data_IF_159501373899
#
_entry.id   IF_159501373899
#
_cell.length_a   1.000
_cell.length_b   1.000
_cell.length_c   1.000
_cell.angle_alpha   90.00
_cell.angle_beta   90.00
_cell.angle_gamma   90.00
#
_symmetry.space_group_name_H-M   'P 1'
#
loop_
_entity.id
_entity.type
_entity.pdbx_description
1 polymer ?
#
# COMPACT_ATOMS: atom_id res chain seq x y z
N UNK A 1 -8.02 44.82 -15.91
CA UNK A 1 -6.92 44.17 -15.58
C UNK A 1 -7.00 43.00 -13.84
N UNK A 2 -8.08 42.00 -14.28
CA UNK A 2 -8.08 41.16 -13.45
C UNK A 2 -6.96 40.29 -13.83
N UNK A 3 -6.37 39.92 -12.85
CA UNK A 3 -5.28 38.50 -12.93
C UNK A 3 -5.97 37.25 -12.72
N UNK A 4 -6.22 36.49 -13.41
CA UNK A 4 -6.30 34.87 -13.08
C UNK A 4 -5.62 34.50 -12.62
N UNK A 5 -5.55 33.64 -11.36
CA UNK A 5 -4.52 33.10 -10.78
C UNK A 5 -4.89 31.77 -10.80
N UNK A 6 -3.99 30.90 -11.93
CA UNK A 6 -4.36 29.26 -12.12
C UNK A 6 -4.37 28.95 -11.20
N UNK A 7 -5.15 27.89 -10.01
CA UNK A 7 -4.97 27.11 -9.43
C UNK A 7 -4.32 25.50 -9.77
N UNK A 8 -2.93 25.30 -9.70
CA UNK A 8 -2.40 23.79 -10.17
C UNK A 8 -3.30 22.81 -9.26
N UNK A 9 -4.25 22.50 -10.12
CA UNK A 9 -5.26 20.95 -9.87
C UNK A 9 -3.64 19.98 -9.55
N UNK A 10 -3.55 19.61 -8.63
CA UNK A 10 -2.58 18.08 -8.26
C UNK A 10 -2.89 16.96 -9.32
N UNK A 11 -2.52 16.79 -10.48
CA UNK A 11 -3.22 16.07 -11.30
C UNK A 11 -2.31 14.69 -10.19
N UNK A 12 -3.52 13.64 -9.82
CA UNK A 12 -3.85 12.86 -9.17
C UNK A 12 -3.40 11.63 -10.21
N UNK A 13 -1.89 11.03 -9.73
CA UNK A 13 -1.37 9.72 -11.08
C UNK A 13 -2.52 8.77 -10.65
N UNK A 14 -3.34 8.09 -11.74
CA UNK A 14 -3.95 7.13 -11.69
C UNK A 14 -3.22 5.97 -11.76
N UNK A 15 -2.06 5.68 -12.72
CA UNK A 15 -1.69 4.72 -12.84
C UNK A 15 0.06 4.83 -12.21
N UNK A 16 0.66 4.10 -11.67
CA UNK A 16 1.73 3.64 -11.36
C UNK A 16 2.97 3.77 -12.36
N UNK A 17 2.77 2.78 -13.40
CA UNK A 17 3.85 2.43 -14.71
C UNK A 17 3.19 2.79 -15.97
N UNK A 18 3.05 3.11 -17.05
CA UNK A 18 2.88 3.53 -18.07
C UNK A 18 4.12 2.41 -19.28
N UNK A 19 3.52 1.42 -19.88
CA UNK A 19 4.69 0.85 -21.17
C UNK A 19 3.78 1.11 -21.99
N UNK A 20 4.74 1.37 -23.14
CA UNK A 20 4.96 1.71 -24.51
C UNK A 20 6.45 0.40 -25.01
N UNK A 21 5.31 -0.04 -25.84
CA UNK A 21 6.40 -1.03 -26.71
C UNK A 21 5.41 -1.67 -28.07
N UNK A 22 5.99 -2.68 -28.88
CA UNK A 22 5.69 -2.98 -30.01
C UNK A 22 4.49 -4.14 -29.76
N UNK A 23 3.43 -4.14 -29.55
CA UNK A 23 2.84 -5.49 -29.53
C UNK A 23 3.21 -6.36 -30.34
N UNK A 24 2.85 -6.42 -31.68
CA UNK A 24 3.03 -7.34 -32.78
C UNK A 24 4.77 -8.19 -32.35
N UNK A 25 5.65 -7.22 -31.77
CA UNK A 25 6.95 -7.95 -30.93
C UNK A 25 6.75 -8.82 -29.80
N UNK A 26 6.59 -7.98 -28.76
CA UNK A 26 6.69 -8.35 -27.79
C UNK A 26 5.66 -8.64 -26.94
N UNK A 27 4.22 -8.36 -27.34
CA UNK A 27 2.75 -8.54 -26.29
C UNK A 27 2.63 -9.94 -26.00
N UNK A 28 3.43 -11.08 -26.30
CA UNK A 28 2.73 -12.59 -26.21
C UNK A 28 4.17 -13.17 -25.39
N UNK A 29 5.04 -12.18 -25.04
CA UNK A 29 6.15 -12.66 -25.00
C UNK A 29 6.85 -11.79 -23.84
N UNK A 30 8.38 -11.22 -23.96
CA UNK A 30 8.96 -10.05 -23.02
C UNK A 30 7.86 -9.27 -21.82
N UNK A 31 7.01 -8.67 -22.72
CA UNK A 31 6.42 -7.15 -22.38
C UNK A 31 5.22 -7.88 -21.47
N UNK A 32 4.60 -9.37 -22.04
CA UNK A 32 3.16 -10.05 -21.06
C UNK A 32 3.70 -10.51 -19.94
N UNK A 33 5.18 -11.36 -20.10
CA UNK A 33 5.68 -11.78 -18.66
C UNK A 33 5.98 -10.08 -17.67
N UNK A 34 6.61 -9.65 -18.10
CA UNK A 34 6.67 -8.21 -17.35
C UNK A 34 5.35 -7.39 -17.06
N UNK A 35 3.96 -7.09 -17.52
CA UNK A 35 3.19 -6.94 -17.28
C UNK A 35 2.58 -8.30 -15.65
N UNK A 36 2.82 -9.36 -16.20
CA UNK A 36 2.49 -10.24 -14.96
C UNK A 36 3.19 -9.96 -13.46
N UNK A 37 4.47 -9.97 -14.15
CA UNK A 37 5.23 -9.70 -13.08
C UNK A 37 4.90 -8.59 -12.19
N UNK A 38 4.86 -7.33 -12.85
CA UNK A 38 4.50 -6.05 -12.26
C UNK A 38 3.09 -6.04 -11.20
N UNK A 39 2.47 -7.13 -11.96
CA UNK A 39 1.00 -6.99 -11.38
C UNK A 39 0.83 -7.81 -10.38
N UNK A 40 1.70 -8.77 -10.52
CA UNK A 40 1.74 -9.84 -8.67
C UNK A 40 2.83 -8.61 -7.86
N UNK A 41 3.09 -7.72 -8.40
CA UNK A 41 3.79 -6.78 -6.81
C UNK A 41 2.74 -5.74 -6.87
N UNK A 42 1.66 -5.69 -7.20
CA UNK A 42 0.46 -4.88 -6.74
C UNK A 42 0.51 -3.69 -7.65
N UNK A 43 1.39 -3.30 -8.76
CA UNK A 43 1.74 -2.07 -9.28
C UNK A 43 0.09 -1.88 -10.14
N UNK A 44 0.30 -0.99 -10.47
CA UNK A 44 -0.75 -0.56 -11.37
C UNK A 44 -0.77 -0.16 -12.69
N UNK A 45 -0.52 -1.00 -13.50
CA UNK A 45 0.45 -0.51 -14.68
C UNK A 45 -1.22 -0.72 -15.85
N UNK A 46 -0.95 0.86 -17.05
CA UNK A 46 -1.59 1.02 -17.94
C UNK A 46 -0.53 0.17 -18.88
N UNK A 47 -1.90 -0.73 -19.47
CA UNK A 47 -1.55 -1.81 -20.54
C UNK A 47 -2.06 -0.92 -22.19
N UNK A 48 -0.85 -0.57 -23.05
CA UNK A 48 -1.74 0.38 -24.10
C UNK A 48 -2.01 -1.23 -24.65
N UNK A 49 -3.15 -1.26 -25.50
CA UNK A 49 -4.01 -2.17 -26.41
C UNK A 49 -3.88 -2.03 -27.72
N UNK A 50 -3.47 -2.29 -28.30
CA UNK A 50 -3.33 -2.05 -29.62
C UNK A 50 -4.21 -2.83 -30.35
N UNK A 51 -5.20 -3.02 -29.80
CA UNK A 51 -6.91 -3.00 -30.44
C UNK A 51 -7.61 -1.80 -30.97
N UNK A 52 -7.25 -0.83 -30.73
CA UNK A 52 -7.61 0.20 -30.85
C UNK A 52 -7.20 0.70 -32.12
N UNK A 53 -8.11 0.22 -33.14
CA UNK A 53 -8.29 0.56 -34.66
C UNK A 53 -7.24 1.26 -35.32
N UNK A 54 -6.41 0.66 -36.14
CA UNK A 54 -5.38 1.73 -36.87
C UNK A 54 -6.37 3.31 -37.66
N UNK A 55 -5.90 4.09 -37.66
CA UNK A 55 -6.33 5.44 -38.45
C UNK A 55 -6.71 6.32 -37.41
N UNK A 56 -5.87 7.79 -37.34
CA UNK A 56 -6.21 8.79 -36.54
C UNK A 56 -6.19 9.28 -35.08
N UNK A 57 -5.08 9.94 -34.85
CA UNK A 57 -4.78 10.62 -33.58
C UNK A 57 -4.08 9.42 -32.50
N UNK A 58 -3.21 10.22 -31.37
CA UNK A 58 -3.31 9.43 -30.04
C UNK A 58 -4.39 9.58 -29.69
N UNK A 59 -5.37 8.72 -29.01
CA UNK A 59 -6.72 8.66 -28.40
C UNK A 59 -6.45 9.55 -27.42
N UNK A 60 -7.45 10.61 -27.47
CA UNK A 60 -7.47 11.29 -25.84
C UNK A 60 -7.33 10.67 -24.50
N UNK A 61 -7.24 9.45 -24.53
CA UNK A 61 -7.47 8.57 -23.47
C UNK A 61 -6.04 8.39 -22.91
N UNK A 62 -5.35 7.71 -24.12
CA UNK A 62 -3.64 7.62 -23.84
C UNK A 62 -2.69 8.75 -23.25
N UNK A 63 -3.69 10.05 -24.15
CA UNK A 63 -2.68 11.19 -23.90
C UNK A 63 -2.95 11.21 -22.27
N UNK A 64 -4.29 11.26 -21.83
CA UNK A 64 -4.37 11.01 -20.31
C UNK A 64 -3.65 10.28 -19.39
N UNK A 65 -3.46 8.88 -20.34
CA UNK A 65 -2.85 8.09 -19.23
C UNK A 65 -1.56 8.07 -19.09
N UNK A 66 -0.45 8.11 -20.14
CA UNK A 66 0.58 9.05 -20.15
C UNK A 66 0.93 10.56 -19.15
N UNK A 67 -0.28 11.54 -19.00
CA UNK A 67 0.23 12.56 -18.38
C UNK A 67 -0.56 11.84 -16.86
N UNK A 68 -1.17 10.54 -16.61
CA UNK A 68 -1.37 10.27 -15.02
C UNK A 68 -0.49 9.54 -14.75
N UNK A 69 0.09 9.28 -15.20
CA UNK A 69 1.52 7.96 -14.79
C UNK A 69 2.89 8.80 -14.38
N UNK A 70 3.09 7.88 -13.82
CA UNK A 70 4.30 8.31 -13.06
C UNK A 70 5.47 7.91 -13.59
N UNK A 71 5.98 6.54 -13.59
CA UNK A 71 6.96 5.99 -14.09
C UNK A 71 6.76 5.43 -15.52
N UNK A 72 7.62 5.42 -16.83
CA UNK A 72 7.81 4.76 -18.31
C UNK A 72 8.62 4.21 -18.12
N UNK A 73 8.07 2.83 -18.84
CA UNK A 73 8.89 1.66 -19.61
C UNK A 73 8.36 1.73 -21.03
N UNK A 74 9.80 1.79 -21.86
CA UNK A 74 9.59 1.78 -23.23
C UNK A 74 10.84 0.81 -23.86
N UNK A 75 10.12 -0.30 -24.32
CA UNK A 75 11.00 -1.24 -24.86
C UNK A 75 10.81 -1.26 -26.12
N UNK A 76 11.93 -0.85 -26.11
CA UNK A 76 12.50 -0.71 -27.94
C UNK A 76 12.65 -2.57 -28.30
N UNK A 77 12.33 -2.49 -29.67
CA UNK A 77 12.36 -3.95 -30.04
C UNK A 77 13.03 -3.02 -31.73
N UNK A 78 13.39 -4.83 -32.55
CA UNK A 78 13.78 -4.39 -33.52
C UNK A 78 12.41 -3.48 -34.37
N UNK A 79 11.30 -3.61 -34.82
CA UNK A 79 10.27 -3.03 -35.79
C UNK A 79 9.63 -1.99 -34.69
N UNK A 80 10.22 -1.19 -33.57
CA UNK A 80 9.30 -0.45 -33.06
C UNK A 80 8.99 1.09 -33.31
N UNK A 81 9.97 1.02 -34.46
CA UNK A 81 9.68 2.38 -35.50
C UNK A 81 9.45 2.90 -36.37
N UNK A 82 8.86 1.39 -36.96
CA UNK A 82 7.97 1.03 -37.66
C UNK A 82 6.04 1.50 -38.08
N UNK A 83 5.90 1.48 -36.55
CA UNK A 83 4.90 2.05 -35.73
C UNK A 83 4.88 3.34 -35.80
N UNK A 84 3.98 4.20 -36.48
CA UNK A 84 3.98 5.58 -36.03
C UNK A 84 3.00 5.76 -34.51
N UNK A 85 2.30 4.75 -33.72
CA UNK A 85 1.61 4.98 -33.00
C UNK A 85 2.58 4.87 -31.72
N UNK A 86 3.73 3.90 -31.35
CA UNK A 86 5.29 3.97 -31.15
C UNK A 86 5.57 5.17 -30.29
N UNK A 87 6.05 6.22 -31.93
CA UNK A 87 6.78 6.71 -32.19
C UNK A 87 5.80 7.98 -31.27
N UNK A 88 4.55 8.49 -31.72
CA UNK A 88 3.50 8.83 -31.16
C UNK A 88 4.28 9.21 -29.47
N UNK A 89 3.60 8.17 -29.10
CA UNK A 89 3.83 7.48 -27.72
C UNK A 89 5.10 8.53 -26.93
N UNK A 90 6.20 7.56 -27.58
CA UNK A 90 7.39 7.82 -27.28
C UNK A 90 7.54 9.62 -26.91
N UNK A 91 7.34 10.18 -28.10
CA UNK A 91 6.96 12.11 -28.39
C UNK A 91 6.30 12.79 -26.75
N UNK A 92 5.39 12.06 -26.58
CA UNK A 92 4.15 12.35 -25.80
C UNK A 92 5.15 12.61 -23.88
N UNK A 93 5.55 10.71 -24.33
CA UNK A 93 6.20 10.35 -23.09
C UNK A 93 7.40 11.46 -22.83
N UNK A 94 8.11 12.08 -23.98
CA UNK A 94 9.50 12.79 -23.69
C UNK A 94 8.70 14.43 -22.93
N UNK A 95 7.55 14.30 -23.76
CA UNK A 95 7.05 16.14 -23.75
C UNK A 95 6.65 16.47 -22.45
N UNK A 96 6.30 14.93 -21.36
CA UNK A 96 5.73 14.55 -20.49
C UNK A 96 6.68 15.08 -19.23
N UNK A 97 8.00 14.08 -19.28
CA UNK A 97 9.67 14.61 -19.05
C UNK A 97 10.23 15.41 -18.46
N UNK A 98 9.80 16.14 -19.40
CA UNK A 98 10.69 17.30 -19.72
C UNK A 98 9.77 18.48 -18.90
N UNK A 99 8.36 18.21 -19.01
CA UNK A 99 7.46 19.40 -17.99
C UNK A 99 7.66 18.94 -16.24
N UNK A 100 7.92 17.90 -16.15
CA UNK A 100 8.06 17.73 -14.66
C UNK A 100 9.41 16.55 -14.09
N UNK A 101 9.74 17.16 -13.59
CA UNK A 101 11.14 16.84 -13.20
C UNK A 101 10.99 15.52 -12.21
N UNK A 102 10.06 14.94 -11.52
CA UNK A 102 9.70 14.11 -10.70
C UNK A 102 9.48 12.47 -11.99
N UNK A 103 9.61 12.60 -12.32
CA UNK A 103 9.47 11.47 -13.86
C UNK A 103 10.38 10.76 -14.29
N UNK A 104 10.28 9.38 -14.19
CA UNK A 104 11.25 8.59 -14.34
C UNK A 104 10.82 7.79 -15.66
N UNK A 105 11.68 7.61 -16.62
CA UNK A 105 11.52 6.93 -18.31
C UNK A 105 13.32 5.62 -18.15
N UNK A 106 12.17 4.29 -18.28
CA UNK A 106 13.37 3.44 -18.11
C UNK A 106 13.26 2.75 -19.40
N UNK A 107 14.53 3.33 -20.16
CA UNK A 107 14.52 2.06 -21.91
C UNK A 107 14.99 1.04 -21.37
N UNK A 108 14.13 0.06 -22.30
CA UNK A 108 14.37 -1.41 -22.22
C UNK A 108 15.14 -1.65 -23.85
N UNK A 109 15.92 -2.64 -24.31
CA UNK A 109 16.37 -3.06 -25.69
C UNK A 109 16.25 -4.16 -25.48
N UNK A 110 14.80 -4.77 -26.41
CA UNK A 110 14.83 -6.01 -26.20
C UNK A 110 15.34 -6.39 -28.09
N UNK A 111 16.01 -7.22 -28.27
CA UNK A 111 16.65 -8.14 -28.90
C UNK A 111 17.38 -6.74 -30.43
N UNK A 112 17.54 -5.38 -29.95
CA UNK A 112 17.64 -4.50 -30.68
C UNK A 112 19.02 -3.75 -30.03
N UNK A 113 19.92 -3.49 -30.54
CA UNK A 113 21.28 -2.52 -30.06
C UNK A 113 21.07 -1.31 -29.57
N UNK A 114 21.11 -0.39 -27.94
CA UNK A 114 20.80 0.81 -27.79
C UNK A 114 21.30 1.86 -28.47
N UNK A 115 22.90 1.43 -29.27
CA UNK A 115 23.35 1.95 -30.62
C UNK A 115 22.13 2.24 -32.07
N UNK A 116 21.67 1.24 -32.39
CA UNK A 116 20.70 1.53 -32.78
C UNK A 116 19.77 2.58 -33.22
N UNK A 117 18.86 2.57 -31.70
CA UNK A 117 17.91 3.09 -31.58
C UNK A 117 18.41 4.69 -31.59
N UNK A 118 19.16 4.54 -30.57
CA UNK A 118 19.61 6.24 -30.32
C UNK A 118 20.56 6.73 -31.73
N UNK A 119 21.17 6.35 -32.59
CA UNK A 119 21.79 6.69 -33.99
C UNK A 119 20.83 6.28 -35.18
N UNK A 120 19.41 5.91 -35.12
CA UNK A 120 17.94 5.28 -36.07
C UNK A 120 19.05 4.60 -37.10
N UNK A 121 20.12 3.80 -36.79
CA UNK A 121 20.97 2.82 -38.16
C UNK A 121 19.73 1.83 -38.42
N UNK A 122 20.28 0.59 -39.18
CA UNK A 122 20.23 -0.42 -39.68
C UNK A 122 18.61 -0.24 -39.83
N UNK A 123 17.43 -1.24 -39.06
CA UNK A 123 16.21 -1.35 -38.77
C UNK A 123 15.69 -0.15 -38.87
N UNK A 124 16.16 0.71 -38.31
CA UNK A 124 15.15 1.92 -37.41
C UNK A 124 15.83 3.01 -39.00
N UNK A 125 16.78 3.08 -39.43
CA UNK A 125 17.00 3.78 -40.92
C UNK A 125 15.54 3.50 -42.11
N UNK A 126 15.63 2.16 -42.22
CA UNK A 126 15.12 1.50 -43.01
C UNK A 126 12.87 2.28 -42.61
N UNK A 127 12.61 1.84 -41.21
CA UNK A 127 12.00 2.43 -40.56
C UNK A 127 11.24 4.15 -41.04
N UNK A 128 12.34 4.67 -40.56
CA UNK A 128 12.40 6.03 -41.00
C UNK A 128 11.87 6.81 -42.16
N UNK A 129 13.00 5.97 -43.41
CA UNK A 129 13.60 6.45 -44.46
C UNK A 129 11.50 6.01 -45.22
N UNK A 130 10.60 5.09 -44.63
CA UNK A 130 9.24 4.82 -45.15
C UNK A 130 8.22 6.25 -44.88
N UNK A 131 8.70 6.34 -43.42
CA UNK A 131 7.57 7.70 -42.84
C UNK A 131 8.44 8.62 -43.63
N UNK A 132 9.29 8.94 -44.04
CA UNK A 132 9.57 10.33 -45.04
C UNK A 132 9.19 10.38 -45.92
N UNK A 133 9.15 9.33 -46.93
CA UNK A 133 8.78 8.69 -48.26
C UNK A 133 7.02 8.67 -48.05
N UNK A 134 6.28 8.44 -47.01
CA UNK A 134 4.91 8.49 -46.56
C UNK A 134 4.04 9.80 -46.81
N UNK A 135 4.92 10.75 -45.40
CA UNK A 135 4.84 12.16 -45.55
C UNK A 135 4.93 13.21 -45.77
N UNK A 136 6.43 12.93 -46.86
CA UNK A 136 7.01 14.21 -47.64
C UNK A 136 5.80 15.48 -48.26
N UNK A 137 4.77 15.07 -48.12
CA UNK A 137 4.03 16.43 -49.27
C UNK A 137 3.34 16.94 -48.25
N UNK A 138 3.38 16.46 -46.46
CA UNK A 138 3.15 17.30 -45.28
C UNK A 138 3.78 18.06 -44.26
N UNK A 139 4.35 19.09 -44.26
CA UNK A 139 5.13 19.62 -43.46
C UNK A 139 5.45 19.65 -41.98
N UNK A 140 3.37 19.76 -41.54
CA UNK A 140 3.29 19.25 -40.42
C UNK A 140 3.48 17.97 -39.68
N UNK A 141 3.81 16.81 -40.98
CA UNK A 141 3.82 15.71 -40.38
C UNK A 141 5.32 15.45 -40.52
N UNK A 142 6.18 16.28 -41.46
CA UNK A 142 7.71 16.46 -41.33
C UNK A 142 8.09 16.98 -40.35
N UNK A 143 7.58 17.97 -39.84
CA UNK A 143 8.12 18.00 -38.01
C UNK A 143 7.76 17.01 -37.27
N UNK A 144 6.59 16.41 -37.23
CA UNK A 144 6.54 15.25 -36.49
C UNK A 144 7.53 13.78 -36.36
N UNK A 145 7.85 13.66 -37.74
CA UNK A 145 9.13 12.92 -37.81
C UNK A 145 9.98 13.54 -37.02
N UNK A 146 10.32 14.34 -36.74
CA UNK A 146 11.93 14.83 -36.48
C UNK A 146 11.74 14.84 -34.93
N UNK A 147 10.35 15.24 -34.38
CA UNK A 147 10.56 15.35 -32.94
C UNK A 147 10.31 13.21 -32.63
N UNK A 148 9.89 12.63 -33.60
CA UNK A 148 10.41 11.03 -33.18
C UNK A 148 11.93 10.45 -33.15
N UNK A 149 12.49 11.40 -34.03
CA UNK A 149 14.14 11.34 -34.14
C UNK A 149 14.69 11.78 -32.34
N UNK A 150 14.10 12.79 -32.47
CA UNK A 150 14.52 13.13 -31.43
C UNK A 150 14.55 12.65 -30.05
N UNK A 151 13.10 11.88 -29.45
CA UNK A 151 12.61 11.55 -29.08
C UNK A 151 13.35 10.17 -28.46
N UNK A 152 13.31 8.90 -29.52
CA UNK A 152 14.32 7.65 -29.81
C UNK A 152 15.56 8.20 -29.35
N UNK A 153 16.08 9.22 -29.82
CA UNK A 153 17.87 9.59 -29.16
C UNK A 153 17.98 9.54 -27.99
N UNK A 154 16.89 10.92 -27.21
CA UNK A 154 16.75 11.40 -25.83
C UNK A 154 16.85 9.91 -25.07
N UNK A 155 15.64 9.27 -25.21
CA UNK A 155 15.38 8.04 -24.44
C UNK A 155 16.54 7.27 -24.93
N UNK A 156 17.40 7.10 -26.06
CA UNK A 156 18.10 6.02 -25.86
C UNK A 156 19.27 6.42 -25.52
N UNK A 157 19.70 7.55 -24.83
CA UNK A 157 20.55 8.03 -23.92
C UNK A 157 20.57 7.63 -22.58
N UNK A 158 19.40 7.41 -22.12
CA UNK A 158 19.49 6.94 -20.83
C UNK A 158 19.50 5.83 -20.39
N UNK A 159 19.86 5.60 -19.27
CA UNK A 159 20.66 4.14 -18.26
C UNK A 159 19.09 3.31 -18.52
N UNK A 160 20.00 1.90 -19.11
CA UNK A 160 18.44 1.28 -19.13
C UNK A 160 19.01 -0.19 -19.14
N UNK A 161 18.14 -1.39 -19.91
CA UNK A 161 18.14 -3.01 -19.79
C UNK A 161 18.58 -2.80 -20.47
N UNK A 162 20.25 -3.38 -21.40
CA UNK A 162 20.28 -4.44 -22.48
C UNK A 162 19.58 -5.50 -22.42
N UNK A 163 18.55 -6.25 -22.45
CA UNK A 163 18.49 -7.49 -22.48
C UNK A 163 18.78 -9.02 -23.97
N UNK A 164 19.66 -8.61 -24.33
CA UNK A 164 20.09 -9.18 -25.61
C UNK A 164 20.82 -10.57 -25.17
N UNK A 165 20.55 -11.61 -25.66
CA UNK A 165 21.67 -12.62 -25.18
C UNK A 165 21.70 -12.93 -23.62
N UNK A 166 20.46 -12.29 -22.85
CA UNK A 166 20.55 -12.82 -21.57
C UNK A 166 18.97 -13.37 -21.45
N UNK A 167 18.69 -14.14 -19.62
CA UNK A 167 17.55 -14.93 -19.96
C UNK A 167 16.59 -13.74 -19.20
N UNK A 168 15.53 -13.59 -20.14
CA UNK A 168 14.73 -12.93 -19.61
C UNK A 168 13.96 -12.44 -18.21
N UNK A 169 13.83 -13.81 -17.65
CA UNK A 169 13.31 -14.10 -16.45
C UNK A 169 14.15 -13.29 -15.11
N UNK A 170 15.41 -13.57 -15.24
CA UNK A 170 16.55 -12.84 -14.13
C UNK A 170 16.36 -11.23 -14.72
N UNK A 171 16.20 -10.84 -16.23
CA UNK A 171 15.85 -9.34 -16.35
C UNK A 171 14.95 -8.67 -15.75
N UNK A 172 13.54 -9.52 -15.93
CA UNK A 172 12.31 -8.76 -15.42
C UNK A 172 12.63 -8.73 -13.97
N UNK A 173 12.89 -9.92 -13.28
CA UNK A 173 12.98 -9.66 -11.74
C UNK A 173 13.97 -8.55 -11.45
N UNK A 174 14.55 -8.28 -11.82
CA UNK A 174 15.71 -6.95 -11.50
C UNK A 174 14.75 -5.90 -11.83
N UNK A 175 14.49 -5.63 -13.33
CA UNK A 175 14.15 -4.60 -13.69
C UNK A 175 12.27 -4.52 -12.92
N UNK A 176 11.36 -5.39 -12.13
CA UNK A 176 9.99 -5.14 -11.35
C UNK A 176 10.83 -4.82 -9.94
N UNK A 177 12.10 -5.23 -9.07
CA UNK A 177 12.68 -4.95 -8.04
C UNK A 177 13.24 -3.18 -8.32
N UNK A 178 13.58 -2.71 -9.16
CA UNK A 178 14.09 -1.51 -9.33
C UNK A 178 12.89 -0.62 -9.52
N UNK A 179 12.51 -0.63 -10.17
CA UNK A 179 10.55 -0.27 -10.11
C UNK A 179 10.05 -0.01 -8.89
N UNK A 180 9.99 -0.97 -8.35
CA UNK A 180 9.33 -1.20 -6.57
C UNK A 180 10.35 0.00 -5.53
N UNK A 181 11.80 -0.02 -6.04
CA UNK A 181 12.11 0.79 -5.39
C UNK A 181 12.51 2.52 -5.60
N UNK A 182 11.97 2.77 -6.90
CA UNK A 182 11.96 3.98 -7.54
C UNK A 182 10.56 4.34 -6.98
N UNK A 183 9.58 3.90 -7.34
CA UNK A 183 8.33 3.83 -6.65
C UNK A 183 7.82 4.13 -4.98
N UNK A 184 8.94 3.67 -4.66
CA UNK A 184 9.03 3.53 -3.30
C UNK A 184 7.93 2.44 -2.66
N UNK A 185 7.94 2.31 -0.97
CA UNK A 185 6.42 1.88 -0.63
C UNK A 185 5.47 2.69 -1.55
N UNK A 186 4.48 1.71 -1.95
CA UNK A 186 3.13 2.14 -1.85
C UNK A 186 2.64 2.81 -0.71
N UNK A 187 2.84 4.18 -0.46
CA UNK A 187 1.85 5.45 0.50
C UNK A 187 0.63 4.82 0.04
N UNK A 188 -0.05 3.78 0.13
CA UNK A 188 -1.21 3.28 0.48
C UNK A 188 -1.90 5.04 0.69
N UNK A 189 -2.72 5.45 -0.69
CA UNK A 189 -3.13 7.08 -0.47
C UNK A 189 -4.47 7.18 0.76
N UNK A 190 -4.14 6.34 1.98
CA UNK A 190 -4.65 6.55 3.37
C UNK A 190 -4.24 7.50 3.73
N UNK A 191 -4.82 9.09 3.59
CA UNK A 191 -4.15 10.28 4.06
C UNK A 191 -3.02 9.90 5.10
N UNK A 192 -1.90 10.36 4.47
CA UNK A 192 -0.35 10.35 5.15
C UNK A 192 -0.53 10.81 6.83
N UNK A 193 -1.53 11.27 7.14
CA UNK A 193 -2.34 12.14 8.30
C UNK A 193 -2.95 11.15 9.48
N UNK A 194 -2.90 10.36 9.43
CA UNK A 194 -4.10 8.99 9.72
C UNK A 194 -3.25 8.69 11.34
N UNK A 195 -1.96 9.40 11.42
CA UNK A 195 -1.74 8.21 12.98
C UNK A 195 -1.32 9.62 13.57
N UNK A 196 -2.12 9.95 14.67
CA UNK A 196 -1.80 10.81 15.60
C UNK A 196 -0.78 10.12 16.70
N UNK A 197 0.05 10.20 16.58
CA UNK A 197 1.29 10.11 17.98
C UNK A 197 2.38 8.94 17.95
N UNK A 198 1.92 8.15 16.75
CA UNK A 198 2.76 6.76 16.77
C UNK A 198 4.49 7.35 16.20
N UNK A 199 5.19 7.09 17.15
CA UNK A 199 6.75 7.01 17.07
C UNK A 199 7.29 5.64 16.31
N UNK A 200 7.82 5.59 15.35
CA UNK A 200 8.67 3.95 15.50
C UNK A 200 10.30 4.65 15.79
N UNK A 201 10.80 3.49 16.81
CA UNK A 201 12.39 3.38 16.47
C UNK A 201 12.94 2.30 16.03
N UNK A 202 13.68 2.24 15.31
CA UNK A 202 14.26 0.94 14.43
C UNK A 202 15.31 0.29 15.37
N UNK A 203 14.94 -0.63 16.21
CA UNK A 203 15.83 -2.06 16.58
C UNK A 203 16.29 -3.01 15.42
N UNK A 204 17.40 -2.92 15.42
CA UNK A 204 18.14 -3.71 14.16
C UNK A 204 18.29 -5.22 14.53
N UNK A 205 18.25 -5.60 15.75
CA UNK A 205 18.60 -6.62 16.34
C UNK A 205 17.62 -7.31 16.73
N UNK A 206 16.45 -6.92 16.90
CA UNK A 206 15.45 -7.82 17.30
C UNK A 206 14.36 -8.81 16.19
N UNK A 207 14.54 -10.08 15.91
CA UNK A 207 13.66 -10.63 14.98
C UNK A 207 12.00 -11.13 15.20
N UNK A 208 11.87 -10.79 16.49
CA UNK A 208 10.43 -11.35 16.73
C UNK A 208 9.96 -10.26 17.98
N UNK A 209 8.85 -9.42 17.65
CA UNK A 209 8.40 -8.35 18.44
C UNK A 209 6.97 -8.53 18.93
N UNK A 210 6.92 -8.45 20.09
CA UNK A 210 5.21 -8.35 20.41
C UNK A 210 4.67 -7.08 20.76
N UNK A 211 3.48 -6.78 20.27
CA UNK A 211 2.95 -5.64 20.12
C UNK A 211 1.58 -6.02 21.59
N UNK A 212 1.68 -5.40 22.83
CA UNK A 212 -0.10 -5.59 23.65
C UNK A 212 -0.24 -3.79 23.89
N UNK A 213 -1.43 -4.40 25.00
CA UNK A 213 -1.95 -3.01 25.07
C UNK A 213 -3.77 -3.36 25.30
N UNK A 214 -4.90 -2.93 25.89
CA UNK A 214 -6.04 -2.69 25.60
C UNK A 214 -6.75 -2.82 24.45
N UNK A 215 -7.96 -3.33 24.61
CA UNK A 215 -8.93 -3.58 23.28
C UNK A 215 -8.57 -2.11 22.71
N UNK A 216 -8.81 -1.67 21.38
CA UNK A 216 -9.28 -0.29 20.68
C UNK A 216 -8.05 0.89 20.86
N UNK A 217 -7.18 0.25 21.42
CA UNK A 217 -5.75 1.43 21.76
C UNK A 217 -5.44 1.43 20.21
N UNK A 218 -5.48 1.12 19.37
CA UNK A 218 -4.85 1.02 18.30
C UNK A 218 -3.83 0.19 18.06
N UNK A 219 -3.41 -1.26 18.20
CA UNK A 219 -2.32 -2.37 18.08
C UNK A 219 -2.30 -2.52 16.52
N UNK A 220 -3.38 -2.86 16.29
CA UNK A 220 -3.60 -3.62 14.61
C UNK A 220 -3.14 -2.22 14.03
N UNK A 221 -3.89 -1.07 14.26
CA UNK A 221 -3.48 0.32 13.36
C UNK A 221 -1.66 0.51 13.19
N UNK A 222 -1.27 0.07 14.36
CA UNK A 222 0.29 0.52 14.51
C UNK A 222 0.49 -0.44 13.99
N UNK A 223 0.41 -1.76 13.76
CA UNK A 223 1.55 -2.42 13.08
C UNK A 223 1.19 -2.63 11.17
N UNK A 224 -0.24 -2.32 10.88
CA UNK A 224 0.32 -1.97 10.08
C UNK A 224 0.16 -0.81 9.29
N UNK A 225 0.36 0.07 9.52
CA UNK A 225 1.22 1.32 9.85
C UNK A 225 2.56 1.19 9.30
N UNK A 226 3.21 0.78 10.45
CA UNK A 226 4.52 -0.60 10.23
C UNK A 226 5.27 -0.81 9.29
N UNK A 227 3.84 -2.22 8.54
CA UNK A 227 3.84 -3.04 8.04
C UNK A 227 4.20 -2.44 6.92
N UNK A 228 3.83 -1.40 6.45
CA UNK A 228 3.52 -0.61 4.93
C UNK A 228 4.38 0.33 4.87
N UNK A 229 4.73 0.84 5.98
CA UNK A 229 6.19 1.60 5.48
C UNK A 229 7.33 0.82 5.85
N UNK A 230 7.33 -0.58 5.60
CA UNK A 230 9.02 -1.23 6.11
C UNK A 230 8.87 -2.62 5.40
N UNK A 231 7.69 -3.13 4.49
CA UNK A 231 7.57 -4.19 4.01
C UNK A 231 8.23 -3.90 2.80
N UNK A 232 8.63 -3.19 2.04
CA UNK A 232 9.47 -3.21 0.72
C UNK A 232 11.18 -3.23 1.23
N UNK A 233 11.28 -3.28 2.40
CA UNK A 233 12.90 -3.78 2.81
C UNK A 233 13.10 -5.25 2.46
N UNK A 234 12.11 -6.34 2.66
CA UNK A 234 11.65 -7.49 2.62
C UNK A 234 11.47 -8.33 1.55
N UNK A 235 12.01 -9.68 1.04
CA UNK A 235 11.76 -10.04 0.02
C UNK A 235 10.25 -10.65 0.01
N UNK A 236 9.69 -10.96 1.13
CA UNK A 236 8.47 -11.18 1.05
C UNK A 236 7.52 -10.77 2.72
N UNK A 237 6.43 -10.63 2.33
CA UNK A 237 5.55 -9.79 3.77
C UNK A 237 4.41 -10.77 4.03
N UNK A 238 3.73 -10.89 4.56
CA UNK A 238 2.18 -11.26 5.15
C UNK A 238 1.49 -10.49 6.60
N UNK A 239 0.40 -9.96 6.14
CA UNK A 239 -0.24 -9.80 7.62
C UNK A 239 -1.57 -10.68 7.48
N UNK A 240 -1.70 -11.03 8.79
CA UNK A 240 -2.92 -11.79 8.93
C UNK A 240 -3.54 -10.76 9.70
N UNK A 241 -4.77 -10.52 9.86
CA UNK A 241 -5.61 -10.07 10.14
C UNK A 241 -6.34 -10.66 11.58
N UNK A 242 -6.31 -11.83 11.55
CA UNK A 242 -7.06 -12.34 12.80
C UNK A 242 -6.87 -13.85 12.67
N UNK A 243 -5.87 -13.77 13.07
CA UNK A 243 -5.32 -15.30 13.56
C UNK A 243 -6.19 -15.86 14.52
N UNK A 244 -6.81 -15.34 15.69
CA UNK A 244 -8.01 -16.55 16.30
C UNK A 244 -8.86 -17.02 15.43
N UNK A 245 -9.45 -16.35 14.90
CA UNK A 245 -10.76 -16.68 13.92
C UNK A 245 -10.55 -17.27 12.77
N UNK A 246 -9.24 -17.18 12.11
CA UNK A 246 -8.47 -18.11 11.16
C UNK A 246 -8.37 -19.59 12.09
N UNK A 247 -7.60 -19.57 12.93
CA UNK A 247 -7.43 -20.97 14.08
C UNK A 247 -8.84 -21.54 14.55
N UNK A 248 -9.57 -20.71 15.17
CA UNK A 248 -11.26 -21.20 15.22
C UNK A 248 -11.80 -22.33 14.06
N UNK A 249 -11.68 -21.69 12.94
CA UNK A 249 -12.76 -22.06 11.77
C UNK A 249 -11.96 -23.23 10.78
N UNK A 250 -10.60 -22.97 10.79
CA UNK A 250 -10.34 -24.13 10.10
C UNK A 250 -9.15 -25.06 11.27
N UNK A 251 -8.42 -24.40 12.23
CA UNK A 251 -6.98 -24.60 12.73
C UNK A 251 -5.64 -24.76 12.34
N UNK A 252 -4.57 -25.22 12.60
CA UNK A 252 -3.27 -24.77 12.04
C UNK A 252 -3.51 -24.68 10.78
N UNK A 253 -3.69 -25.44 10.12
CA UNK A 253 -3.96 -25.78 8.27
C UNK A 253 -4.50 -24.39 7.81
N UNK A 254 -5.59 -23.67 8.46
CA UNK A 254 -5.93 -22.16 7.83
C UNK A 254 -4.84 -21.63 7.88
N UNK A 255 -4.24 -21.04 9.25
CA UNK A 255 -3.29 -19.78 9.18
C UNK A 255 -1.99 -20.37 8.38
N UNK A 256 -2.15 -21.50 7.99
CA UNK A 256 -0.60 -22.20 7.47
C UNK A 256 -1.13 -21.68 5.98
N UNK A 257 -1.76 -22.04 5.84
CA UNK A 257 -2.70 -22.02 4.16
C UNK A 257 -2.73 -20.35 4.17
N UNK A 258 -3.07 -19.47 4.89
CA UNK A 258 -2.93 -17.99 4.31
C UNK A 258 -1.51 -17.76 4.41
N UNK A 259 -0.92 -17.67 5.05
CA UNK A 259 0.55 -17.50 4.93
C UNK A 259 1.51 -18.08 3.62
N UNK A 260 1.23 -19.39 3.14
CA UNK A 260 2.03 -19.76 2.07
C UNK A 260 0.66 -18.86 0.80
N UNK A 261 -0.52 -18.45 1.01
CA UNK A 261 -0.98 -18.22 -0.27
C UNK A 261 -0.43 -16.84 -0.19
N UNK A 262 0.00 -16.01 0.61
CA UNK A 262 0.41 -14.29 0.88
C UNK A 262 1.95 -14.56 0.29
N UNK A 263 2.44 -15.21 1.11
CA UNK A 263 3.96 -15.73 0.20
C UNK A 263 3.93 -16.22 -1.43
N UNK A 264 3.69 -17.25 -1.67
CA UNK A 264 3.61 -17.65 -3.35
C UNK A 264 2.77 -16.31 -4.01
N UNK A 265 1.52 -16.11 -3.54
CA UNK A 265 0.52 -15.51 -4.03
C UNK A 265 -0.11 -16.51 -5.47
N UNK A 266 -0.14 -17.62 -4.68
CA UNK A 266 -0.62 -19.08 -5.48
C UNK A 266 -2.34 -19.14 -4.28
N UNK A 267 -2.79 -19.28 -5.10
CA UNK A 267 -4.24 -19.71 -5.17
C UNK A 267 -4.98 -21.28 -4.76
N UNK A 268 -3.78 -21.78 -5.22
CA UNK A 268 -4.37 -22.88 -5.64
C UNK A 268 -3.33 -23.96 -4.44
N UNK A 269 -3.18 -23.85 -3.69
CA UNK A 269 -2.01 -24.72 -2.41
C UNK A 269 -2.62 -26.16 -2.60
N UNK A 270 -1.69 -26.96 -2.59
CA UNK A 270 -2.16 -28.30 -2.38
C UNK A 270 -1.54 -29.04 -1.20
N UNK A 271 -1.87 -28.09 -0.28
CA UNK A 271 -1.17 -28.52 1.23
C UNK A 271 -2.71 -29.15 1.82
N UNK A 272 -2.35 -30.54 2.11
CA UNK A 272 -3.20 -31.68 2.66
C UNK A 272 -3.33 -31.42 4.17
N UNK A 273 -2.23 -31.52 4.79
CA UNK A 273 -2.34 -31.58 6.18
C UNK A 273 -1.77 -30.38 6.83
N UNK A 274 -1.54 -30.30 8.25
CA UNK A 274 -0.52 -29.13 8.95
C UNK A 274 0.90 -29.22 9.05
N UNK A 275 1.41 -30.88 9.16
CA UNK A 275 2.47 -30.86 8.90
C UNK A 275 3.31 -30.53 7.79
N UNK A 276 2.74 -31.28 6.78
CA UNK A 276 3.26 -30.54 5.61
C UNK A 276 3.30 -28.92 5.45
N UNK A 277 2.48 -28.33 6.02
CA UNK A 277 1.76 -26.61 5.75
C UNK A 277 2.97 -25.98 6.74
N UNK A 278 3.20 -26.68 8.06
CA UNK A 278 4.01 -25.77 8.85
C UNK A 278 5.47 -26.23 8.25
N UNK A 279 5.79 -27.22 7.30
CA UNK A 279 7.36 -27.58 6.91
C UNK A 279 7.59 -26.86 5.72
N UNK A 280 6.21 -26.39 4.88
CA UNK A 280 6.70 -25.23 3.52
C UNK A 280 6.63 -23.92 4.42
N UNK A 281 5.63 -23.31 5.04
CA UNK A 281 5.60 -22.22 5.98
C UNK A 281 7.78 -22.17 6.51
N UNK A 282 7.74 -23.05 7.30
CA UNK A 282 9.17 -23.29 7.92
C UNK A 282 10.43 -22.78 6.58
N UNK A 283 10.14 -23.59 5.82
CA UNK A 283 11.39 -23.58 4.75
C UNK A 283 11.38 -22.29 3.87
N UNK A 284 10.54 -21.88 3.78
CA UNK A 284 10.55 -20.93 3.46
C UNK A 284 11.33 -19.25 4.37
N UNK A 285 10.20 -19.34 5.67
CA UNK A 285 10.87 -18.13 6.45
C UNK A 285 11.80 -18.53 6.79
N UNK A 286 12.82 -19.44 6.67
CA UNK A 286 14.04 -19.93 6.96
C UNK A 286 14.96 -19.29 5.69
N UNK A 287 15.02 -19.54 4.34
CA UNK A 287 15.28 -19.00 2.86
C UNK A 287 15.67 -17.81 2.37
N UNK A 288 14.53 -17.18 2.72
CA UNK A 288 14.23 -15.22 2.62
C UNK A 288 13.84 -14.22 3.72
N UNK A 289 14.26 -13.34 3.92
CA UNK A 289 13.97 -12.22 4.25
C UNK A 289 12.51 -11.92 4.17
N UNK A 290 11.96 -12.21 5.35
CA UNK A 290 10.23 -12.17 6.15
C UNK A 290 9.87 -11.15 6.83
N UNK A 291 8.61 -10.15 6.77
CA UNK A 291 8.29 -9.52 7.61
C UNK A 291 7.03 -10.56 7.66
N UNK A 292 6.25 -10.30 8.85
CA UNK A 292 5.30 -11.09 9.09
C UNK A 292 4.71 -10.50 10.30
N UNK A 293 3.71 -10.14 10.09
CA UNK A 293 2.18 -9.35 11.09
C UNK A 293 1.09 -10.74 11.50
N UNK A 294 1.50 -10.93 12.81
CA UNK A 294 0.20 -11.91 12.80
C UNK A 294 -0.91 -11.06 13.79
N UNK A 295 -2.21 -10.61 13.52
CA UNK A 295 -3.04 -9.80 14.59
C UNK A 295 -3.99 -10.93 15.67
N UNK A 296 -4.12 -10.39 16.77
CA UNK A 296 -5.14 -11.18 17.52
C UNK A 296 -5.03 -12.42 17.68
N UNK A 297 -3.73 -12.54 18.21
CA UNK A 297 -3.17 -13.71 18.70
C UNK A 297 -3.46 -14.12 20.14
N UNK A 298 -4.41 -15.22 20.55
CA UNK A 298 -4.67 -15.45 22.15
C UNK A 298 -4.84 -16.66 22.27
N UNK A 299 -4.04 -17.53 21.80
CA UNK A 299 -3.48 -18.67 22.40
C UNK A 299 -1.85 -18.87 22.15
N UNK A 300 -1.64 -19.51 22.97
CA UNK A 300 -0.05 -19.86 23.03
C UNK A 300 0.50 -20.96 21.90
N UNK A 301 -0.64 -21.31 21.76
CA UNK A 301 -0.98 -22.65 20.40
C UNK A 301 -0.92 -22.09 19.19
N UNK A 302 -1.19 -21.66 18.87
CA UNK A 302 -1.33 -20.65 17.52
C UNK A 302 -0.23 -20.09 16.91
N UNK A 303 1.14 -19.83 17.70
CA UNK A 303 2.34 -19.67 17.46
C UNK A 303 3.73 -20.83 17.23
N UNK A 304 3.06 -22.00 17.79
CA UNK A 304 3.55 -23.18 17.31
C UNK A 304 3.19 -23.78 16.61
N UNK A 305 2.08 -23.93 15.72
CA UNK A 305 1.22 -24.09 14.45
C UNK A 305 2.59 -23.32 13.39
N UNK A 306 2.98 -22.77 13.24
CA UNK A 306 3.93 -21.66 12.20
C UNK A 306 5.36 -22.61 12.73
N UNK A 307 5.65 -23.07 13.24
CA UNK A 307 6.56 -23.48 13.54
C UNK A 307 7.36 -25.13 13.79
N UNK A 308 5.87 -25.69 13.68
CA UNK A 308 6.22 -27.21 13.56
C UNK A 308 6.17 -27.54 15.17
N UNK A 309 6.40 -26.77 16.28
CA UNK A 309 6.32 -26.58 17.49
C UNK A 309 7.51 -26.44 18.12
N UNK A 310 8.42 -25.40 17.15
CA UNK A 310 10.16 -25.41 17.12
C UNK A 310 9.64 -24.09 17.78
N UNK A 311 11.23 -23.25 18.21
CA UNK A 311 10.98 -22.06 18.85
C UNK A 311 11.07 -20.87 17.50
N UNK A 312 10.12 -19.80 17.50
CA UNK A 312 9.81 -19.01 16.37
C UNK A 312 11.38 -17.89 16.25
N UNK A 313 11.89 -18.19 17.11
CA UNK A 313 13.34 -17.03 16.87
C UNK A 313 14.16 -18.31 16.14
N UNK A 314 14.43 -19.40 15.95
CA UNK A 314 15.01 -20.33 15.08
C UNK A 314 14.49 -20.61 13.86
N UNK A 315 13.19 -20.13 13.52
CA UNK A 315 12.88 -20.50 12.29
C UNK A 315 12.83 -19.68 11.36
N UNK A 316 13.21 -18.29 11.60
CA UNK A 316 13.06 -17.36 10.69
C UNK A 316 14.72 -17.01 10.08
N UNK A 317 14.70 -16.97 9.21
CA UNK A 317 16.08 -16.40 8.31
C UNK A 317 16.66 -15.13 8.75
N UNK A 318 17.83 -14.91 8.61
CA UNK A 318 18.81 -13.70 8.87
C UNK A 318 18.11 -12.39 7.94
N UNK A 319 17.90 -11.50 8.88
CA UNK A 319 17.19 -10.49 8.20
C UNK A 319 15.70 -10.77 8.27
N UNK A 320 15.08 -11.27 8.85
CA UNK A 320 13.40 -11.72 8.73
C UNK A 320 12.75 -10.76 10.47
N UNK A 321 11.70 -10.77 10.26
CA UNK A 321 11.29 -9.69 11.37
C UNK A 321 9.57 -10.84 11.57
N UNK A 322 8.99 -10.89 12.58
CA UNK A 322 7.62 -11.33 12.90
C UNK A 322 7.14 -10.02 14.12
N UNK A 323 6.17 -9.72 14.00
CA UNK A 323 5.35 -8.71 14.95
C UNK A 323 4.05 -9.58 15.56
N UNK A 324 4.11 -9.71 16.66
CA UNK A 324 2.68 -10.78 17.16
C UNK A 324 1.95 -10.02 18.07
N UNK A 325 0.62 -9.48 17.63
CA UNK A 325 -0.08 -8.50 18.66
C UNK A 325 -0.82 -10.05 19.11
N UNK A 326 -0.87 -9.22 20.66
CA UNK A 326 -1.78 -9.74 21.40
C UNK A 326 -2.25 -9.09 22.82
N UNK A 327 -3.36 -9.42 22.87
CA UNK A 327 -4.28 -8.29 24.32
C UNK A 327 -3.52 -9.40 25.34
N UNK A 328 -2.99 -10.51 25.41
CA UNK A 328 -2.09 -11.13 26.97
C UNK A 328 -1.08 -11.28 26.52
N UNK A 329 -0.01 -10.39 27.27
CA UNK A 329 1.55 -10.11 27.50
C UNK A 329 1.84 -11.74 28.00
N UNK A 330 1.60 -12.41 28.84
CA UNK A 330 1.87 -13.73 28.88
C UNK A 330 2.17 -14.72 27.92
N UNK A 331 0.88 -14.19 26.70
CA UNK A 331 1.40 -15.14 25.86
C UNK A 331 2.46 -14.70 24.95
N UNK A 332 2.47 -13.46 24.73
CA UNK A 332 4.00 -12.70 24.18
C UNK A 332 5.20 -13.28 24.79
N UNK A 333 5.53 -12.84 26.26
CA UNK A 333 6.52 -13.56 26.60
C UNK A 333 6.53 -14.99 26.82
N UNK A 334 6.00 -15.58 26.74
CA UNK A 334 6.09 -17.32 27.10
C UNK A 334 6.95 -18.02 25.69
N UNK A 335 6.15 -17.34 24.70
CA UNK A 335 6.49 -18.00 23.15
C UNK A 335 7.63 -17.11 22.49
N UNK A 336 8.66 -16.56 22.75
CA UNK A 336 9.96 -16.58 21.95
C UNK A 336 10.31 -15.31 21.36
N UNK A 337 9.00 -14.32 22.00
CA UNK A 337 9.30 -12.38 21.21
C UNK A 337 10.58 -12.38 22.46
N UNK A 338 11.41 -11.51 21.68
CA UNK A 338 12.29 -11.10 21.85
C UNK A 338 12.32 -9.87 22.83
N UNK A 339 11.15 -9.01 22.16
CA UNK A 339 11.06 -7.45 22.83
C UNK A 339 8.92 -7.33 22.84
N UNK A 340 8.37 -6.77 24.18
CA UNK A 340 7.18 -6.46 24.24
C UNK A 340 6.80 -4.89 24.36
N UNK A 341 5.98 -4.55 23.22
CA UNK A 341 6.04 -3.09 22.86
C UNK A 341 4.47 -3.16 23.19
N UNK A 342 4.14 -2.15 24.58
CA UNK A 342 2.77 -1.78 24.80
C UNK A 342 2.11 -0.98 24.20
N UNK A 343 1.32 -0.63 23.64
CA UNK A 343 0.50 0.56 23.19
C UNK A 343 0.05 1.07 24.63
N UNK A 344 0.74 2.45 24.26
CA UNK A 344 -0.18 3.43 25.41
C UNK A 344 -1.27 4.37 24.98
N UNK A 345 -1.85 4.54 25.97
CA UNK A 345 -2.94 6.04 25.90
C UNK A 345 -2.53 7.15 24.83
N UNK A 346 -2.99 7.94 23.92
CA UNK A 346 -2.39 8.94 23.35
C UNK A 346 -2.38 10.20 24.52
N UNK A 347 -0.88 10.60 23.84
CA UNK A 347 -0.81 12.16 24.89
C UNK A 347 -2.29 13.25 24.49
N UNK A 348 -2.31 13.85 25.10
CA UNK A 348 -3.57 14.80 25.15
C UNK A 348 -3.78 15.89 23.94
N UNK A 349 -2.62 16.20 23.78
CA UNK A 349 -2.50 16.60 22.10
C UNK A 349 -2.72 15.92 20.92
N UNK A 350 -2.65 14.35 21.09
CA UNK A 350 -2.71 13.68 19.97
C UNK A 350 -3.99 13.14 20.21
N UNK A 351 -4.79 12.91 21.45
CA UNK A 351 -5.87 12.54 21.37
C UNK A 351 -6.97 14.22 20.84
N UNK A 352 -7.04 15.10 21.33
CA UNK A 352 -7.35 16.41 20.84
C UNK A 352 -7.18 16.35 18.96
N UNK A 353 -6.50 15.88 18.80
CA UNK A 353 -6.10 15.82 16.89
C UNK A 353 -6.77 14.96 16.41
N UNK A 354 -7.06 13.64 17.14
CA UNK A 354 -7.73 12.69 16.70
C UNK A 354 -9.05 12.89 16.53
N UNK A 355 -9.39 13.56 17.91
CA UNK A 355 -11.20 13.92 17.72
C UNK A 355 -11.33 14.64 16.77
N UNK A 356 -10.68 16.26 16.69
CA UNK A 356 -10.69 16.76 15.63
C UNK A 356 -11.12 16.25 14.07
N UNK A 357 -9.80 15.37 13.97
CA UNK A 357 -9.79 14.95 12.55
C UNK A 357 -11.27 13.94 12.67
N UNK A 358 -11.96 13.50 13.51
CA UNK A 358 -13.05 12.36 13.39
C UNK A 358 -14.50 13.51 13.42
N UNK A 359 -14.35 14.48 14.29
CA UNK A 359 -15.42 15.19 14.52
C UNK A 359 -15.48 16.73 13.02
N UNK A 360 -14.31 16.54 12.32
CA UNK A 360 -15.25 17.88 11.57
C UNK A 360 -14.69 17.54 10.05
N UNK A 361 -13.88 16.20 10.14
CA UNK A 361 -13.99 15.85 8.38
C UNK A 361 -13.91 16.26 6.88
N UNK A 362 -12.71 17.40 7.33
CA UNK A 362 -12.55 18.69 6.24
C UNK A 362 -14.18 19.28 6.19
N UNK A 363 -14.69 19.65 7.03
CA UNK A 363 -15.72 20.94 7.26
C UNK A 363 -15.04 22.04 7.29
N UNK A 364 -14.86 23.73 6.88
CA UNK A 364 -13.81 24.72 7.29
C UNK A 364 -14.73 25.76 7.56
N UNK A 365 -16.22 25.32 7.41
CA UNK A 365 -17.23 26.66 7.37
C UNK A 365 -18.41 27.05 8.55
N UNK A 366 -17.59 26.57 9.96
CA UNK A 366 -18.24 26.59 11.14
C UNK A 366 -17.89 27.77 12.18
N UNK A 367 -18.19 28.66 12.94
CA UNK A 367 -17.83 29.43 13.80
C UNK A 367 -17.35 29.07 14.75
N UNK A 368 -15.78 28.34 14.54
CA UNK A 368 -14.82 27.32 15.05
C UNK A 368 -14.34 27.53 16.88
N UNK A 369 -14.39 28.59 16.72
CA UNK A 369 -14.64 29.39 18.62
C UNK A 369 -15.68 28.77 19.31
N UNK A 370 -16.63 28.54 18.97
CA UNK A 370 -17.96 27.94 20.30
C UNK A 370 -17.22 26.04 19.86
N UNK A 371 -17.32 25.52 18.97
CA UNK A 371 -16.91 24.26 19.00
C UNK A 371 -15.46 23.79 19.35
N UNK A 372 -14.49 24.73 19.51
CA UNK A 372 -13.45 24.79 20.10
C UNK A 372 -13.43 24.44 21.64
N UNK A 373 -14.04 25.49 22.67
CA UNK A 373 -14.22 25.89 23.66
C UNK A 373 -14.78 24.72 23.96
N UNK A 374 -15.68 24.24 23.13
CA UNK A 374 -16.76 22.36 24.05
C UNK A 374 -15.48 21.61 23.60
N UNK A 375 -14.66 21.38 22.48
CA UNK A 375 -14.24 20.27 22.22
C UNK A 375 -13.04 20.60 24.01
N UNK A 376 -12.67 21.56 24.21
CA UNK A 376 -11.74 21.70 25.35
C UNK A 376 -12.03 21.33 26.56
N UNK A 377 -13.10 21.75 26.99
CA UNK A 377 -13.85 21.60 27.94
C UNK A 377 -13.82 19.88 27.84
N UNK A 378 -14.54 19.12 26.98
CA UNK A 378 -15.15 17.94 26.26
C UNK A 378 -13.28 17.33 26.71
N UNK A 379 -12.07 17.26 26.24
CA UNK A 379 -11.13 16.59 26.61
C UNK A 379 -10.09 16.89 27.86
N UNK A 380 -10.68 17.82 28.10
CA UNK A 380 -10.05 18.59 29.57
C UNK A 380 -10.86 17.60 31.38
N UNK A 381 -11.86 17.18 30.09
CA UNK A 381 -12.98 16.13 31.36
C UNK A 381 -11.64 14.70 32.38
N UNK A 382 -12.42 14.74 33.29
CA UNK A 382 -11.07 13.87 33.53
C UNK A 382 -11.60 12.29 33.29
N UNK A 383 -13.02 12.13 32.84
CA UNK A 383 -13.61 10.82 32.89
C UNK A 383 -13.36 10.65 31.05
N UNK A 384 -12.79 11.69 30.36
CA UNK A 384 -12.61 11.12 29.20
C UNK A 384 -10.93 10.65 28.68
N UNK A 385 -11.12 9.99 28.57
CA UNK A 385 -9.96 8.51 28.29
C UNK A 385 -9.17 9.10 26.82
N UNK A 386 -7.98 9.01 27.13
CA UNK A 386 -7.12 9.29 25.87
C UNK A 386 -7.31 8.10 24.86
N UNK A 387 -8.27 7.07 25.00
CA UNK A 387 -8.13 5.67 24.35
C UNK A 387 -8.65 6.34 23.24
N UNK A 388 -7.75 5.62 21.70
CA UNK A 388 -8.28 6.12 20.59
C UNK A 388 -9.87 5.81 19.73
N UNK A 389 -9.92 4.51 20.86
CA UNK A 389 -11.45 4.40 20.14
C UNK A 389 -12.42 4.78 20.75
N UNK A 390 -12.96 5.52 22.27
CA UNK A 390 -13.44 6.86 22.40
C UNK A 390 -13.72 7.73 22.21
N UNK A 391 -12.17 8.21 21.46
CA UNK A 391 -11.90 9.28 21.28
C UNK A 391 -12.98 9.30 19.62
N UNK A 392 -12.34 8.37 18.59
CA UNK A 392 -12.76 8.21 17.51
C UNK A 392 -14.41 7.67 17.36
N UNK A 393 -15.23 7.01 18.36
CA UNK A 393 -16.81 7.14 18.52
C UNK A 393 -17.07 8.45 18.84
N UNK A 394 -16.76 8.79 19.75
CA UNK A 394 -17.39 10.22 19.86
C UNK A 394 -17.21 11.57 19.31
N UNK A 395 -15.93 11.26 18.73
CA UNK A 395 -15.49 12.56 17.24
C UNK A 395 -16.53 12.45 16.41
N UNK A 396 -16.69 11.12 15.48
CA UNK A 396 -17.68 10.62 14.87
C UNK A 396 -19.08 10.69 14.79
N UNK A 397 -19.54 10.84 16.39
CA UNK A 397 -20.82 10.95 16.50
C UNK A 397 -20.91 12.44 16.64
N UNK A 398 -20.51 13.25 17.22
CA UNK A 398 -20.23 15.07 17.32
C UNK A 398 -19.81 15.08 15.83
N UNK A 399 -19.58 14.62 14.16
CA UNK A 399 -19.59 15.10 13.69
C UNK A 399 -20.79 16.03 12.61
N UNK A 400 -20.96 17.08 12.38
CA UNK A 400 -22.29 17.81 11.47
C UNK A 400 -23.28 17.82 12.43
N UNK A 401 -22.93 17.68 13.89
CA UNK A 401 -23.87 18.30 14.94
C UNK A 401 -23.64 19.47 15.00
N UNK A 402 -24.65 20.53 15.84
CA UNK A 402 -24.71 21.54 16.08
C UNK A 402 -24.06 22.10 17.20
N UNK A 403 -23.54 23.08 17.76
CA UNK A 403 -22.84 23.66 18.76
C UNK A 403 -23.89 23.28 20.36
N UNK A 404 -24.91 23.13 20.08
CA UNK A 404 -25.86 22.98 21.37
C UNK A 404 -25.83 21.21 21.71
N UNK A 405 -25.99 20.38 20.47
CA UNK A 405 -25.74 18.93 20.67
C UNK A 405 -24.24 18.70 21.36
N UNK A 406 -23.38 19.28 21.05
CA UNK A 406 -21.94 19.39 21.49
C UNK A 406 -21.99 19.12 23.11
N UNK A 407 -22.49 20.21 23.49
CA UNK A 407 -22.68 21.02 24.91
C UNK A 407 -24.02 19.99 25.60
N UNK A 408 -24.51 19.29 25.19
CA UNK A 408 -25.73 18.03 25.72
C UNK A 408 -24.68 17.14 26.04
N UNK A 409 -24.06 16.62 25.09
CA UNK A 409 -23.14 15.58 25.25
C UNK A 409 -22.34 16.11 26.44
N UNK A 410 -21.63 17.14 26.38
CA UNK A 410 -20.83 17.63 27.65
C UNK A 410 -21.54 17.48 28.78
N UNK A 411 -22.69 17.89 29.04
CA UNK A 411 -23.04 17.80 30.29
C UNK A 411 -23.59 16.53 30.78
N UNK A 412 -24.01 16.13 30.39
CA UNK A 412 -24.14 14.59 30.12
C UNK A 412 -23.21 13.54 30.66
N UNK A 413 -21.95 13.74 30.17
CA UNK A 413 -21.04 13.37 30.63
C UNK A 413 -20.31 13.93 32.01
N UNK A 414 -20.22 15.19 32.24
CA UNK A 414 -20.09 15.75 33.44
C UNK A 414 -21.03 15.24 34.42
N UNK A 415 -22.41 14.75 34.33
CA UNK A 415 -23.46 14.13 35.06
C UNK A 415 -23.61 12.39 34.96
N UNK A 416 -22.46 11.81 34.98
CA UNK A 416 -22.04 10.07 35.03
C UNK A 416 -23.20 9.95 34.06
N UNK A 417 -23.67 10.40 33.12
CA UNK A 417 -24.79 9.73 32.32
C UNK A 417 -24.51 8.78 31.09
N UNK A 418 -22.96 9.04 30.89
CA UNK A 418 -22.34 8.71 29.72
C UNK A 418 -23.48 7.12 28.69
N UNK A 419 -23.63 6.23 30.24
CA UNK A 419 -24.37 4.87 30.08
C UNK A 419 -25.38 5.75 29.43
N UNK A 420 -26.38 6.29 29.73
CA UNK A 420 -27.51 6.78 29.31
C UNK A 420 -27.63 7.33 28.00
N UNK A 421 -26.71 8.04 27.24
CA UNK A 421 -26.21 8.27 26.18
C UNK A 421 -25.98 7.36 25.29
N UNK A 422 -25.28 6.42 25.45
CA UNK A 422 -24.98 5.61 24.50
C UNK A 422 -26.44 4.13 24.51
N UNK A 423 -26.63 4.36 25.31
CA UNK A 423 -28.17 3.47 25.04
C UNK A 423 -29.23 3.53 24.22
N UNK A 424 -29.22 5.13 24.61
CA UNK A 424 -30.50 5.82 23.35
C UNK A 424 -30.39 6.13 22.35
N UNK A 425 -28.90 6.05 22.05
CA UNK A 425 -29.02 5.74 20.10
C UNK A 425 -28.38 4.37 19.76
N UNK A 426 -28.92 3.50 20.05
CA UNK A 426 -28.39 1.94 19.13
C UNK A 426 -27.53 1.53 19.48
N UNK A 427 -26.80 1.75 20.34
CA UNK A 427 -25.89 1.16 21.32
C UNK A 427 -25.92 -0.11 22.09
N UNK A 428 -26.24 -1.46 22.10
CA UNK A 428 -26.50 -2.60 22.78
C UNK A 428 -25.15 -2.50 24.17
N UNK A 429 -25.61 -1.72 25.23
CA UNK A 429 -25.02 -2.00 26.97
C UNK A 429 -24.82 -3.48 26.73
N UNK A 430 -26.37 -4.26 26.86
CA UNK A 430 -26.36 -5.89 26.88
C UNK A 430 -25.40 -6.88 26.29
N UNK A 431 -25.64 -6.66 25.09
CA UNK A 431 -24.59 -7.72 24.29
C UNK A 431 -23.15 -7.02 24.29
N UNK A 432 -22.40 -6.42 24.31
CA UNK A 432 -21.46 -6.01 24.43
C UNK A 432 -20.68 -6.02 25.53
N UNK A 433 -21.39 -6.42 26.75
CA UNK A 433 -20.90 -6.25 27.75
C UNK A 433 -20.83 -7.89 28.04
N UNK A 434 -21.91 -8.46 27.75
CA UNK A 434 -21.91 -9.82 27.68
C UNK A 434 -20.82 -11.03 27.11
N UNK A 435 -20.38 -10.01 25.59
CA UNK A 435 -19.57 -10.77 25.62
C UNK A 435 -18.34 -10.49 25.93
N UNK A 436 -18.13 -9.29 26.75
CA UNK A 436 -16.76 -8.99 27.81
C UNK A 436 -17.08 -9.45 29.16
N UNK A 437 -18.05 -9.91 29.72
CA UNK A 437 -18.33 -11.27 30.43
C UNK A 437 -17.98 -12.66 30.04
N UNK A 438 -18.58 -12.88 29.15
CA UNK A 438 -18.08 -14.44 28.22
C UNK A 438 -16.77 -14.60 28.28
N UNK A 439 -16.06 -13.55 28.13
CA UNK A 439 -14.40 -13.36 27.88
C UNK A 439 -13.97 -13.00 28.79
N UNK A 440 -14.14 -13.02 30.46
CA UNK A 440 -13.56 -12.87 31.32
C UNK A 440 -12.44 -11.51 31.41
N UNK A 441 -13.11 -10.77 30.97
CA UNK A 441 -12.44 -9.31 30.52
C UNK A 441 -12.58 -8.87 31.77
N UNK A 442 -14.06 -8.96 32.57
CA UNK A 442 -14.56 -8.06 33.39
C UNK A 442 -15.31 -8.98 34.15
N UNK A 443 -15.74 -8.84 35.41
CA UNK A 443 -16.52 -9.40 36.30
C UNK A 443 -17.49 -7.88 37.01
N UNK A 444 -19.12 -8.64 37.11
CA UNK A 444 -19.61 -7.59 37.32
C UNK A 444 -20.60 -8.25 38.79
N UNK A 445 -20.66 -7.57 40.27
CA UNK A 445 -20.64 -8.01 41.35
C UNK A 445 -21.56 -6.69 41.87
N UNK A 446 -22.91 -6.87 42.57
CA UNK A 446 -23.20 -5.68 43.28
C UNK A 446 -23.87 -4.38 42.19
N UNK A 447 -23.52 -4.48 40.76
CA UNK A 447 -23.78 -3.42 40.42
C UNK A 447 -22.50 -2.49 40.09
N UNK A 448 -21.45 -2.99 40.15
CA UNK A 448 -20.00 -2.58 40.31
C UNK A 448 -19.41 -3.71 39.15
N UNK A 449 -18.54 -2.69 38.15
CA UNK A 449 -17.69 -3.63 37.13
C UNK A 449 -16.68 -3.59 37.36
N UNK A 450 -15.56 -4.59 37.98
CA UNK A 450 -14.91 -5.33 38.28
C UNK A 450 -13.90 -5.56 37.12
N UNK A 451 -12.84 -4.39 36.22
CA UNK A 451 -12.27 -5.08 35.20
C UNK A 451 -10.62 -5.81 35.73
N UNK A 452 -11.26 -7.01 35.61
CA UNK A 452 -9.51 -8.28 35.72
C UNK A 452 -8.49 -7.90 34.35
#
# INVERSE_FOLDING_TARGET
MASSSSSSSLATDIYDVFVSFRGEDTRNSFTGFLFQALGTKGINVFKDVEDLKKGESIAPELLQAIQASRLFIVVFSQNYASSTWCLRELAEICNCFETSPRRVIIPIFYDVRPSVVRKQNACYKKAFAEHEKRLREDEVKMEEVQRWRQALTQVANLSGWDIRNKLQCEQIEEIVQKIIKILGPKLSRLPNDELVGIKYRPVNDVRVVGISGTDGIGKTTLARDLYERIYHQYDFGCFIDDVSNIYRDSGSLGVQKQLISQFLNEKNLKIFNAIDGAYWVWNRLHKARTLIVLDNVDKGEQLKLLTGNRDIRTCIGEGSKIIIISRNELILKTHGVNDVYEVLPLSRKNAALLFCKNAFKDEVNYKLDDYLKVACELLSHATFTCHPWTIETIGSFLCGQNVSQWRRLLDNIKNDSMEKILSIYGFDYENDIQALVEKSLITCEDGIIYMH
#
